data_IF_100095901757
#
_entry.id   IF_100095901757
#
_cell.length_a   1.000
_cell.length_b   1.000
_cell.length_c   1.000
_cell.angle_alpha   90.00
_cell.angle_beta   90.00
_cell.angle_gamma   90.00
#
_symmetry.space_group_name_H-M   'P 1'
#
loop_
_entity.id
_entity.type
_entity.pdbx_description
1 polymer ?
#
# COMPACT_ATOMS: atom_id res chain seq x y z
N UNK A 1 -17.31 44.63 -21.59
CA UNK A 1 -18.21 43.40 -20.52
C UNK A 1 -17.43 42.34 -20.77
N UNK A 2 -16.05 42.07 -20.83
CA UNK A 2 -15.51 40.99 -20.60
C UNK A 2 -14.26 40.51 -19.74
N UNK A 3 -13.94 41.51 -18.88
CA UNK A 3 -13.15 41.43 -17.94
C UNK A 3 -13.08 40.75 -16.29
N UNK A 4 -14.86 40.80 -16.27
CA UNK A 4 -15.00 40.58 -15.12
C UNK A 4 -15.59 38.89 -15.40
N UNK A 5 -16.25 39.03 -16.16
CA UNK A 5 -16.53 36.95 -16.77
C UNK A 5 -15.24 36.26 -16.39
N UNK A 6 -14.29 36.71 -17.08
CA UNK A 6 -12.86 36.19 -17.26
C UNK A 6 -12.43 35.42 -15.74
N UNK A 7 -12.62 36.59 -14.77
CA UNK A 7 -11.90 36.45 -13.60
C UNK A 7 -12.46 35.69 -12.86
N UNK A 8 -14.13 35.16 -13.02
CA UNK A 8 -14.77 34.52 -12.37
C UNK A 8 -14.60 33.01 -12.66
N UNK A 9 -14.30 32.88 -13.78
CA UNK A 9 -14.27 31.34 -14.37
C UNK A 9 -12.92 30.50 -14.06
N UNK A 10 -11.81 31.72 -13.94
CA UNK A 10 -10.37 31.63 -12.95
C UNK A 10 -10.78 30.66 -11.90
N UNK A 11 -11.63 31.27 -10.98
CA UNK A 11 -11.58 30.63 -9.28
C UNK A 11 -12.52 29.61 -9.37
N UNK A 12 -13.16 29.01 -10.72
CA UNK A 12 -14.07 27.72 -10.31
C UNK A 12 -12.97 26.65 -10.68
N UNK A 13 -11.47 27.31 -11.90
CA UNK A 13 -10.23 26.21 -11.85
C UNK A 13 -9.70 25.87 -10.65
N UNK A 14 -9.66 26.37 -9.79
CA UNK A 14 -8.89 26.70 -8.98
C UNK A 14 -9.27 25.79 -7.62
N UNK A 15 -10.49 24.89 -7.85
CA UNK A 15 -11.25 24.26 -6.84
C UNK A 15 -10.20 22.26 -7.50
N UNK A 16 -10.05 22.29 -8.07
CA UNK A 16 -8.75 21.35 -8.90
C UNK A 16 -8.08 20.67 -8.37
N UNK A 17 -7.21 21.26 -7.24
CA UNK A 17 -5.84 21.48 -7.27
C UNK A 17 -5.52 21.12 -5.56
N UNK A 18 -5.62 20.27 -5.10
CA UNK A 18 -5.46 19.64 -3.55
C UNK A 18 -6.06 18.13 -3.49
N UNK A 19 -5.69 17.10 -4.15
CA UNK A 19 -5.42 16.10 -4.09
C UNK A 19 -4.42 15.34 -4.08
N UNK A 20 -2.91 16.47 -3.12
CA UNK A 20 -2.26 15.56 -2.73
C UNK A 20 -2.44 14.43 -1.97
N UNK A 21 -2.10 13.62 -2.82
CA UNK A 21 -1.94 12.23 -2.25
C UNK A 21 -1.11 11.80 -1.50
N UNK A 22 -1.04 12.18 -0.13
CA UNK A 22 0.07 11.95 0.80
C UNK A 22 -0.21 10.58 1.35
N UNK A 23 1.14 10.22 0.48
CA UNK A 23 0.95 8.54 0.42
C UNK A 23 1.53 8.35 1.88
N UNK A 24 0.15 7.86 2.54
CA UNK A 24 0.04 7.61 3.63
C UNK A 24 1.49 6.04 4.08
N UNK A 25 2.00 6.48 4.89
CA UNK A 25 3.29 5.69 5.22
C UNK A 25 3.04 4.31 6.22
N UNK A 26 2.24 3.34 5.97
CA UNK A 26 2.15 1.94 6.56
C UNK A 26 3.06 1.42 7.37
N UNK A 27 2.78 0.58 8.51
CA UNK A 27 3.44 0.13 9.47
C UNK A 27 3.19 -1.31 9.27
N UNK A 28 4.07 -1.69 9.13
CA UNK A 28 3.91 -3.59 8.96
C UNK A 28 4.48 -4.01 10.59
N UNK A 29 4.28 -3.51 11.40
CA UNK A 29 4.27 -3.82 12.72
C UNK A 29 3.26 -3.41 13.86
N UNK A 30 2.17 -2.49 12.93
CA UNK A 30 0.92 -2.29 13.69
C UNK A 30 0.33 -3.02 14.25
N UNK A 31 -0.23 -3.26 15.13
CA UNK A 31 -0.56 -4.51 16.32
C UNK A 31 -2.33 -4.52 15.20
N UNK A 32 -2.51 -5.73 14.99
CA UNK A 32 -3.66 -6.08 14.27
C UNK A 32 -4.95 -5.92 15.32
N UNK A 33 -4.92 -5.81 16.65
CA UNK A 33 -5.95 -5.75 17.34
C UNK A 33 -6.50 -4.44 17.60
N UNK A 34 -4.75 -3.38 17.43
CA UNK A 34 -5.42 -1.91 17.29
C UNK A 34 -5.98 -1.94 16.12
N UNK A 35 -5.73 -2.10 14.85
CA UNK A 35 -6.22 -2.10 13.55
C UNK A 35 -7.70 -2.69 13.37
N UNK A 36 -8.29 -3.62 14.23
CA UNK A 36 -9.45 -4.04 14.44
C UNK A 36 -10.42 -3.44 14.51
N UNK A 37 -10.34 -2.38 16.22
CA UNK A 37 -10.71 -1.22 16.58
C UNK A 37 -11.02 -0.18 16.11
N UNK A 38 -9.97 0.07 15.20
CA UNK A 38 -9.62 1.28 14.64
C UNK A 38 -10.58 1.40 13.45
N UNK A 39 -10.72 0.25 12.49
CA UNK A 39 -11.83 -0.06 11.18
C UNK A 39 -13.04 0.23 11.88
N UNK A 40 -13.65 -0.69 12.61
CA UNK A 40 -15.01 -0.26 13.13
C UNK A 40 -15.93 1.02 13.11
N UNK A 41 -14.92 1.80 13.53
CA UNK A 41 -15.36 3.59 13.30
C UNK A 41 -14.83 4.00 12.60
N UNK A 42 -14.02 3.71 11.81
CA UNK A 42 -13.16 4.48 10.06
C UNK A 42 -14.45 4.16 9.27
N UNK A 43 -14.63 5.65 8.35
CA UNK A 43 -15.23 5.71 7.28
C UNK A 43 -14.76 5.01 5.80
N UNK A 44 -16.08 4.93 4.75
CA UNK A 44 -15.56 4.29 3.99
C UNK A 44 -14.21 5.08 3.09
N UNK A 45 -14.12 6.30 3.32
CA UNK A 45 -13.21 6.56 2.27
C UNK A 45 -11.48 6.71 3.51
N UNK A 46 -11.57 6.30 4.33
CA UNK A 46 -10.37 5.92 5.45
C UNK A 46 -10.37 4.71 5.20
N UNK A 47 -11.24 3.62 5.08
CA UNK A 47 -10.36 2.27 4.59
C UNK A 47 -10.17 2.41 3.54
N UNK A 48 -10.69 3.10 2.42
CA UNK A 48 -10.16 2.90 1.42
C UNK A 48 -8.65 3.21 0.82
N UNK A 49 -8.58 4.61 1.71
CA UNK A 49 -6.93 5.40 1.72
C UNK A 49 -6.04 4.32 2.18
N UNK A 50 -6.49 3.25 3.73
CA UNK A 50 -5.28 2.65 4.01
C UNK A 50 -4.68 1.59 3.64
N UNK A 51 -6.11 1.02 2.85
CA UNK A 51 -5.67 0.24 1.55
C UNK A 51 -4.76 0.23 0.54
N UNK A 52 -5.25 2.10 0.16
CA UNK A 52 -4.42 1.95 -0.94
C UNK A 52 -2.70 2.09 -0.35
N UNK A 53 -2.82 2.47 0.70
CA UNK A 53 -1.21 2.88 1.10
C UNK A 53 -1.01 1.24 1.17
N UNK A 54 -1.53 0.55 1.99
CA UNK A 54 -0.86 -0.98 1.96
C UNK A 54 -0.67 -1.63 0.55
N UNK A 55 -1.57 -1.45 -0.58
CA UNK A 55 -1.52 -1.79 -1.72
C UNK A 55 -0.20 -1.11 -1.85
N UNK A 56 -0.28 0.08 -1.78
CA UNK A 56 1.67 0.72 -2.51
C UNK A 56 2.75 0.06 -1.32
N UNK A 57 2.40 -0.18 -0.36
CA UNK A 57 3.56 -0.91 0.36
C UNK A 57 3.80 -2.14 0.29
N UNK A 58 2.83 -2.93 0.11
CA UNK A 58 3.13 -4.54 -0.38
C UNK A 58 3.98 -4.64 -1.66
N UNK A 59 3.65 -3.43 -2.99
CA UNK A 59 4.08 -3.29 -4.32
C UNK A 59 5.95 -2.90 -4.07
N UNK A 60 5.98 -2.04 -3.05
CA UNK A 60 7.50 -1.60 -2.83
C UNK A 60 8.05 -2.95 -2.49
N UNK A 61 7.27 -3.53 -1.44
CA UNK A 61 8.01 -4.84 -0.60
C UNK A 61 8.15 -6.01 -2.31
N UNK A 62 7.40 -6.23 -3.19
CA UNK A 62 7.46 -6.48 -4.30
C UNK A 62 8.77 -6.89 -5.42
N UNK A 63 9.01 -5.30 -5.37
CA UNK A 63 10.31 -4.85 -5.45
C UNK A 63 11.72 -5.43 -5.03
N UNK A 64 11.62 -5.29 -3.79
CA UNK A 64 12.78 -6.09 -2.71
C UNK A 64 12.64 -7.16 -3.22
N UNK A 65 11.55 -8.61 -3.26
CA UNK A 65 11.42 -9.70 -3.55
C UNK A 65 12.62 -9.90 -4.92
N UNK A 66 11.74 -9.28 -5.72
CA UNK A 66 12.07 -8.97 -7.36
C UNK A 66 14.12 -9.11 -7.05
N UNK A 67 14.62 -8.32 -6.51
CA UNK A 67 15.94 -7.53 -6.26
C UNK A 67 16.79 -9.39 -5.85
N UNK A 68 15.87 -9.92 -4.27
CA UNK A 68 16.12 -11.09 -4.09
C UNK A 68 16.53 -11.99 -4.88
N UNK A 69 15.12 -12.35 -5.71
CA UNK A 69 15.43 -13.18 -6.91
C UNK A 69 16.69 -13.01 -8.03
N UNK A 70 17.08 -11.95 -8.35
CA UNK A 70 18.20 -11.76 -8.92
C UNK A 70 19.20 -12.03 -8.21
N UNK A 71 19.73 -11.75 -6.74
CA UNK A 71 20.78 -12.01 -6.17
C UNK A 71 20.98 -13.38 -6.01
N UNK A 72 19.37 -14.31 -6.08
CA UNK A 72 19.22 -15.87 -5.97
C UNK A 72 19.76 -16.49 -7.36
N UNK A 73 19.88 -15.41 -8.57
CA UNK A 73 19.97 -16.01 -9.86
C UNK A 73 21.33 -16.50 -10.13
N UNK A 74 22.19 -14.81 -9.61
CA UNK A 74 23.77 -15.39 -9.52
C UNK A 74 24.41 -16.01 -8.57
N UNK A 75 23.95 -16.77 -7.59
CA UNK A 75 24.53 -17.48 -6.56
C UNK A 75 24.55 -18.80 -7.02
N UNK A 76 25.60 -19.78 -6.86
CA UNK A 76 25.85 -20.97 -7.25
C UNK A 76 25.00 -21.40 -6.18
N UNK A 77 24.27 -22.75 -6.96
CA UNK A 77 23.39 -23.61 -5.60
C UNK A 77 24.16 -24.11 -4.98
N UNK A 78 25.82 -24.46 -4.81
CA UNK A 78 26.33 -25.11 -3.67
C UNK A 78 26.38 -23.84 -2.38
N UNK A 79 26.55 -22.91 -2.83
CA UNK A 79 26.82 -21.47 -1.77
C UNK A 79 25.48 -20.97 -1.47
N UNK A 80 24.48 -21.00 -2.36
CA UNK A 80 22.80 -20.55 -1.35
C UNK A 80 22.88 -21.18 -0.04
N UNK A 81 22.93 -22.35 0.24
CA UNK A 81 22.40 -22.48 1.48
C UNK A 81 23.41 -22.51 2.60
N UNK A 82 24.45 -22.06 2.49
CA UNK A 82 25.56 -21.35 2.81
C UNK A 82 25.49 -19.89 3.07
N UNK A 83 25.21 -19.35 2.25
CA UNK A 83 25.16 -17.63 2.88
C UNK A 83 23.82 -17.40 3.17
N UNK A 84 24.15 -16.95 5.10
CA UNK A 84 23.49 -16.94 5.88
C UNK A 84 22.94 -15.31 5.87
N UNK A 85 23.75 -14.09 5.30
CA UNK A 85 22.89 -13.31 4.76
C UNK A 85 21.83 -12.99 3.54
N UNK A 86 22.04 -14.01 2.51
CA UNK A 86 21.02 -14.30 1.24
C UNK A 86 19.75 -14.88 2.38
N UNK A 87 19.89 -15.79 3.19
CA UNK A 87 18.65 -16.68 4.04
C UNK A 87 17.82 -15.87 4.73
N UNK A 88 18.56 -14.78 5.24
CA UNK A 88 18.08 -13.90 5.59
C UNK A 88 17.23 -12.63 5.00
N UNK A 89 18.01 -11.50 4.32
CA UNK A 89 17.40 -11.13 3.61
C UNK A 89 15.91 -11.68 3.04
N UNK A 90 15.74 -13.49 2.60
CA UNK A 90 14.62 -13.79 2.23
C UNK A 90 13.78 -14.31 3.42
N UNK A 91 14.02 -14.50 4.75
CA UNK A 91 13.24 -14.31 6.08
C UNK A 91 12.57 -13.06 5.91
N UNK A 92 13.27 -11.80 5.63
CA UNK A 92 13.07 -11.20 6.52
C UNK A 92 11.94 -10.08 5.39
N UNK A 93 12.30 -10.19 4.00
CA UNK A 93 11.28 -9.82 3.28
C UNK A 93 10.16 -10.65 2.95
N UNK A 94 9.84 -11.66 3.38
CA UNK A 94 8.96 -12.39 3.49
C UNK A 94 8.35 -12.62 4.67
N UNK A 95 8.57 -12.10 5.72
CA UNK A 95 8.16 -12.05 7.08
C UNK A 95 7.51 -10.46 6.85
N UNK A 96 8.13 -9.26 6.06
CA UNK A 96 7.48 -8.57 5.94
C UNK A 96 6.28 -7.83 4.59
N UNK A 97 6.44 -8.81 3.81
CA UNK A 97 5.42 -9.08 3.01
C UNK A 97 4.50 -9.64 3.50
N UNK A 98 4.21 -10.82 4.32
CA UNK A 98 3.12 -11.01 4.65
C UNK A 98 2.51 -9.91 5.77
N UNK A 99 3.21 -9.67 6.44
CA UNK A 99 2.96 -8.87 7.28
C UNK A 99 2.21 -7.97 7.02
N UNK A 100 2.26 -7.14 6.09
CA UNK A 100 1.71 -5.83 5.07
C UNK A 100 -0.14 -6.41 4.16
N UNK A 101 0.58 -7.76 4.18
CA UNK A 101 -0.73 -8.27 3.42
C UNK A 101 -1.84 -8.32 4.33
N UNK A 102 -1.58 -9.14 5.35
CA UNK A 102 -2.39 -9.79 6.74
C UNK A 102 -3.31 -8.32 6.87
N UNK A 103 -2.49 -7.14 7.11
CA UNK A 103 -2.81 -5.75 7.28
C UNK A 103 -4.00 -5.54 6.78
N UNK A 104 -3.25 -5.48 4.99
CA UNK A 104 -4.70 -4.92 3.94
C UNK A 104 -5.53 -5.98 4.09
N UNK A 105 -5.60 -6.84 4.43
CA UNK A 105 -7.16 -7.78 4.24
C UNK A 105 -8.18 -7.26 5.65
N UNK A 106 -7.56 -6.72 6.31
CA UNK A 106 -8.46 -6.52 7.27
C UNK A 106 -9.18 -4.82 6.63
N UNK A 107 -8.55 -4.39 6.77
CA UNK A 107 -8.98 -2.83 5.47
C UNK A 107 -9.85 -3.40 4.54
N UNK A 108 -9.76 -3.85 3.41
CA UNK A 108 -10.31 -4.31 2.31
C UNK A 108 -11.31 -5.31 2.80
N UNK A 109 -11.26 -6.05 4.09
CA UNK A 109 -12.55 -6.64 4.44
C UNK A 109 -13.72 -5.74 5.11
N UNK A 110 -12.71 -4.84 6.05
CA UNK A 110 -14.12 -3.76 6.57
C UNK A 110 -14.86 -2.52 5.49
N UNK A 111 -13.69 -2.47 4.57
CA UNK A 111 -14.21 -1.88 3.30
C UNK A 111 -15.09 -2.60 2.48
N UNK A 112 -15.32 -3.79 2.24
CA UNK A 112 -16.60 -4.58 1.85
C UNK A 112 -17.73 -4.59 2.48
N UNK A 113 -17.23 -4.97 4.01
CA UNK A 113 -18.66 -4.98 5.03
C UNK A 113 -19.24 -3.34 4.80
N UNK A 114 -18.62 -2.76 4.82
CA UNK A 114 -19.13 -1.28 4.77
C UNK A 114 -20.04 -0.74 3.46
N UNK A 115 -19.80 -1.26 2.25
CA UNK A 115 -20.50 -1.25 1.04
C UNK A 115 -19.14 -0.88 0.52
N UNK A 116 -18.51 -0.51 0.41
CA UNK A 116 -17.22 0.42 -0.76
C UNK A 116 -16.59 -0.43 -1.59
N UNK A 117 -15.87 0.36 -2.61
CA UNK A 117 -15.66 0.11 -3.58
C UNK A 117 -13.68 -1.03 -3.86
N UNK A 118 -13.72 -2.07 -3.04
CA UNK A 118 -12.96 -2.72 -3.07
C UNK A 118 -12.30 -2.64 -4.88
N UNK A 119 -12.56 -2.47 -5.36
CA UNK A 119 -11.92 -2.94 -7.04
C UNK A 119 -10.86 -1.89 -7.14
N UNK A 120 -11.14 -0.46 -6.54
CA UNK A 120 -10.25 0.71 -6.06
C UNK A 120 -8.66 0.30 -5.42
N UNK A 121 -8.81 -0.88 -4.69
CA UNK A 121 -7.67 -0.92 -3.60
C UNK A 121 -6.96 -2.10 -3.87
N UNK A 122 -7.45 -3.25 -5.14
CA UNK A 122 -7.19 -4.33 -5.64
C UNK A 122 -5.62 -4.16 -5.81
N UNK A 123 -4.89 -5.62 -5.33
CA UNK A 123 -3.45 -5.27 -5.54
C UNK A 123 -3.02 -5.47 -7.02
N UNK A 124 -2.39 -4.83 -7.71
CA UNK A 124 -2.19 -5.43 -9.58
C UNK A 124 -1.60 -7.02 -9.21
N UNK A 125 -2.19 -7.75 -10.39
CA UNK A 125 -1.04 -9.13 -10.65
C UNK A 125 0.35 -8.71 -10.94
N UNK A 126 1.19 -9.97 -10.53
CA UNK A 126 2.79 -9.69 -10.61
C UNK A 126 2.83 -10.28 -12.46
#
# INVERSE_FOLDING_TARGET
>A
MRRKTLQILLVILGLLTVMNGCTRKVDSERSIDKIKKDIEVMSVAELEDYAMAYVSAIQSQRAQIQKIQEKIRKVPIEKFFSNQALQNDIKKVGRKAEALYVRYLLYVTALKQKGGDVTKVQLNPV
#
